data_IF_421977055396
#
_entry.id   IF_421977055396
#
_cell.length_a   1.000
_cell.length_b   1.000
_cell.length_c   1.000
_cell.angle_alpha   90.00
_cell.angle_beta   90.00
_cell.angle_gamma   90.00
#
_symmetry.space_group_name_H-M   'P 1'
#
loop_
_entity.id
_entity.type
_entity.pdbx_description
1 polymer ?
#
# COMPACT_ATOMS: atom_id res chain seq x y z
N UNK A 1 -1.94 -17.14 16.36
CA UNK A 1 -0.90 -16.13 15.54
C UNK A 1 -1.42 -15.15 15.50
N UNK A 2 -0.55 -14.01 15.57
CA UNK A 2 -1.23 -12.79 15.20
C UNK A 2 -1.30 -12.03 13.96
N UNK A 3 -2.33 -10.81 13.92
CA UNK A 3 -3.30 -10.32 12.64
C UNK A 3 -3.30 -8.76 12.82
N UNK A 4 -2.74 -8.27 11.67
CA UNK A 4 -2.67 -6.90 11.46
C UNK A 4 -3.50 -6.88 10.47
N UNK A 5 -5.05 -5.98 10.75
CA UNK A 5 -5.82 -5.82 9.52
C UNK A 5 -5.57 -3.86 9.89
N UNK A 6 -5.80 -3.64 8.28
CA UNK A 6 -5.53 -2.22 8.55
C UNK A 6 -6.96 -1.74 7.48
N UNK A 7 -7.78 -0.64 7.45
CA UNK A 7 -8.67 -0.14 7.45
C UNK A 7 -8.98 1.18 6.58
N UNK A 8 -9.11 0.72 5.02
CA UNK A 8 -9.37 1.85 4.17
C UNK A 8 -10.39 2.58 3.75
N UNK A 9 -10.19 4.09 4.07
CA UNK A 9 -11.78 4.97 3.20
C UNK A 9 -11.51 4.32 1.65
N UNK A 10 -12.62 4.22 1.09
CA UNK A 10 -13.01 4.40 0.19
C UNK A 10 -12.28 5.23 -0.70
N UNK A 11 -12.10 6.67 -0.37
CA UNK A 11 -10.79 6.98 -1.22
C UNK A 11 -9.28 6.83 -1.25
N UNK A 12 -8.94 5.91 -0.18
CA UNK A 12 -7.90 5.59 0.17
C UNK A 12 -7.65 3.95 -1.03
N UNK A 13 -8.53 3.24 -0.36
CA UNK A 13 -9.03 1.78 -1.64
C UNK A 13 -9.10 2.22 -2.59
N UNK A 14 -9.30 3.51 -3.50
CA UNK A 14 -9.65 3.89 -5.09
C UNK A 14 -8.44 4.13 -5.24
N UNK A 15 -7.52 4.86 -4.65
CA UNK A 15 -6.07 5.56 -4.98
C UNK A 15 -5.11 4.40 -4.97
N UNK A 16 -5.53 3.23 -4.26
CA UNK A 16 -4.90 1.91 -4.01
C UNK A 16 -4.86 1.22 -5.64
N UNK A 17 -6.28 0.86 -5.91
CA UNK A 17 -6.81 0.15 -6.88
C UNK A 17 -6.19 0.88 -8.52
N UNK A 18 -6.20 2.58 -8.30
CA UNK A 18 -5.44 2.83 -9.57
C UNK A 18 -4.32 2.89 -9.35
N UNK A 19 -3.14 2.86 -8.87
CA UNK A 19 -1.93 2.66 -8.90
C UNK A 19 -1.64 0.88 -9.16
N UNK A 20 -2.03 0.14 -8.22
CA UNK A 20 -1.92 -1.14 -8.95
C UNK A 20 -2.34 -1.82 -10.27
N UNK A 21 -3.10 -0.95 -10.82
CA UNK A 21 -3.64 -0.81 -12.46
C UNK A 21 -2.33 -0.21 -13.40
N UNK A 22 -2.23 0.88 -12.92
CA UNK A 22 -0.76 1.85 -13.60
C UNK A 22 0.46 0.77 -13.70
N UNK A 23 0.86 -0.18 -12.35
CA UNK A 23 1.85 -0.96 -12.38
C UNK A 23 1.91 -2.05 -12.96
N UNK A 24 0.47 -2.78 -13.07
CA UNK A 24 0.16 -3.55 -14.18
C UNK A 24 0.65 -3.54 -15.65
N UNK A 25 -0.12 -2.22 -16.16
CA UNK A 25 0.40 -1.89 -17.28
C UNK A 25 1.53 -1.71 -17.52
N UNK A 26 2.40 -0.68 -16.35
CA UNK A 26 4.16 -0.51 -16.77
C UNK A 26 4.70 -2.18 -16.76
N UNK A 27 4.47 -3.25 -15.82
CA UNK A 27 4.78 -4.44 -15.93
C UNK A 27 5.17 -5.18 -17.25
N UNK A 28 3.67 -5.26 -17.92
CA UNK A 28 3.34 -5.44 -19.03
C UNK A 28 4.16 -5.33 -20.36
N UNK A 29 4.61 -3.47 -20.03
CA UNK A 29 5.42 -2.92 -20.81
C UNK A 29 6.53 -3.41 -20.56
N UNK A 30 7.37 -3.61 -19.77
CA UNK A 30 8.72 -3.95 -19.55
C UNK A 30 9.11 -5.23 -19.16
N UNK A 31 8.45 -6.29 -18.89
CA UNK A 31 8.89 -7.79 -19.18
C UNK A 31 9.78 -7.44 -17.86
N UNK A 32 9.49 -6.71 -16.71
CA UNK A 32 9.98 -6.95 -15.17
C UNK A 32 8.83 -7.21 -14.46
N UNK A 33 8.72 -8.15 -13.54
CA UNK A 33 7.91 -8.56 -12.67
C UNK A 33 8.61 -7.20 -11.10
N UNK A 34 7.93 -6.02 -10.90
CA UNK A 34 7.85 -5.76 -9.88
C UNK A 34 7.09 -5.94 -9.02
N UNK A 35 7.82 -6.52 -7.65
CA UNK A 35 6.98 -6.95 -6.69
C UNK A 35 6.16 -6.05 -5.99
N UNK A 36 5.35 -6.01 -4.77
CA UNK A 36 4.27 -5.40 -4.06
C UNK A 36 4.96 -5.45 -2.86
N UNK A 37 5.50 -4.84 -2.40
CA UNK A 37 5.43 -4.39 -0.83
C UNK A 37 4.80 -3.90 -0.09
N UNK A 38 4.47 -3.84 1.41
CA UNK A 38 3.39 -3.49 2.32
C UNK A 38 4.27 -3.12 3.48
N UNK A 39 4.47 -1.70 3.93
CA UNK A 39 5.49 -1.86 4.65
C UNK A 39 4.53 -0.86 6.01
N UNK A 40 4.71 -1.61 7.30
CA UNK A 40 3.93 -0.59 8.37
C UNK A 40 4.85 0.04 8.85
N UNK A 41 4.73 1.36 9.17
CA UNK A 41 5.93 1.96 9.81
C UNK A 41 5.23 2.59 11.12
N UNK A 42 5.47 2.39 12.19
CA UNK A 42 5.27 3.35 13.59
C UNK A 42 6.37 4.37 13.94
N UNK A 43 6.16 5.12 14.53
CA UNK A 43 6.84 6.30 15.03
C UNK A 43 6.14 6.63 16.15
N UNK A 44 6.94 7.86 17.44
CA UNK A 44 5.82 8.36 18.25
C UNK A 44 5.03 9.73 18.13
N UNK A 45 5.46 9.54 16.47
CA UNK A 45 4.18 10.83 16.04
C UNK A 45 2.78 10.22 14.92
N UNK A 46 3.15 8.91 14.84
CA UNK A 46 2.23 8.53 14.65
C UNK A 46 2.16 6.56 13.58
N UNK A 47 1.36 6.00 13.05
CA UNK A 47 1.06 5.03 12.20
C UNK A 47 1.04 5.35 10.63
N UNK A 48 1.77 4.89 9.81
CA UNK A 48 1.73 4.76 8.82
C UNK A 48 1.38 3.81 7.10
N UNK A 49 1.19 3.47 6.72
CA UNK A 49 1.47 2.45 5.57
C UNK A 49 2.14 2.80 3.84
N UNK A 50 2.97 2.64 3.96
CA UNK A 50 3.96 2.73 2.58
C UNK A 50 3.74 1.31 2.03
N UNK A 51 2.98 1.07 0.71
CA UNK A 51 3.09 0.04 -0.58
C UNK A 51 3.41 0.71 -1.52
N UNK A 52 4.85 -0.38 -1.56
CA UNK A 52 5.76 -0.56 -2.86
C UNK A 52 5.64 -0.79 -3.91
N UNK A 53 5.36 -0.24 -4.77
CA UNK A 53 4.65 -0.99 -6.48
C UNK A 53 5.36 -0.03 -7.51
N UNK A 54 6.53 -0.49 -7.84
CA UNK A 54 7.17 0.18 -9.28
C UNK A 54 6.91 1.80 -8.59
N UNK A 55 7.52 2.37 -7.79
CA UNK A 55 6.67 3.53 -7.00
C UNK A 55 6.64 3.40 -5.41
N UNK A 56 6.63 4.31 -4.77
CA UNK A 56 5.57 4.81 -3.56
C UNK A 56 3.88 5.49 -3.12
N UNK A 57 3.54 4.55 -2.90
CA UNK A 57 2.15 5.31 -3.27
C UNK A 57 2.13 5.51 -0.98
N UNK A 58 1.33 6.71 -1.39
CA UNK A 58 1.00 7.11 -0.14
C UNK A 58 -0.14 7.55 0.39
N UNK A 59 -0.84 6.67 1.18
CA UNK A 59 -2.43 6.15 1.64
C UNK A 59 -2.24 7.40 2.66
N UNK A 60 -2.22 8.29 3.25
CA UNK A 60 -1.85 9.02 4.33
C UNK A 60 -1.83 8.31 5.87
N UNK A 61 -2.39 8.83 7.08
CA UNK A 61 -2.87 7.99 7.88
C UNK A 61 -4.19 7.10 8.07
N UNK A 62 -3.62 5.81 8.05
CA UNK A 62 -4.54 4.93 7.95
C UNK A 62 -4.84 3.91 9.47
N UNK A 63 -6.11 3.79 9.84
CA UNK A 63 -6.81 3.21 10.97
C UNK A 63 -6.09 1.91 11.23
N UNK A 64 -5.39 1.04 11.82
CA UNK A 64 -5.12 -0.62 11.81
C UNK A 64 -4.68 -0.64 13.33
N UNK A 65 -4.86 -2.46 13.37
CA UNK A 65 -5.33 -2.98 14.71
C UNK A 65 -4.50 -4.12 14.90
N UNK A 66 -3.47 -5.04 16.19
CA UNK A 66 -3.23 -6.08 15.97
C UNK A 66 -4.27 -7.07 16.58
N UNK A 67 -4.47 -8.20 16.39
CA UNK A 67 -5.26 -9.17 16.79
C UNK A 67 -4.54 -10.13 17.31
#
# INVERSE_FOLDING_TARGET
MKKISIELSDEQYEKMKAHQKNVVEINAESDSLSGCSIKLCCCELGDWLEIEMNGVLNLGDVNWKIE
#
